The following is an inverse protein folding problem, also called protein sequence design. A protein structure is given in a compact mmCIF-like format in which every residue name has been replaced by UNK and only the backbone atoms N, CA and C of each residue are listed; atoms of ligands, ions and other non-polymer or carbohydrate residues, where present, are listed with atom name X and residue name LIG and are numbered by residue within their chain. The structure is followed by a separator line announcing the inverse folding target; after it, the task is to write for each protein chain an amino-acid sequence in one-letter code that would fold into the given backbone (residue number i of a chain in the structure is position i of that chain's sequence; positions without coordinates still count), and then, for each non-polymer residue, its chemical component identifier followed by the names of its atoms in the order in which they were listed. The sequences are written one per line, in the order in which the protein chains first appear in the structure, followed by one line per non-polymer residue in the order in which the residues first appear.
data_IF_732634517572
#
_entry.id   IF_732634517572
#
_cell.length_a   1.000
_cell.length_b   1.000
_cell.length_c   1.000
_cell.angle_alpha   90.00
_cell.angle_beta   90.00
_cell.angle_gamma   90.00
#
_symmetry.space_group_name_H-M   'P 1'
#
loop_
_entity.id
_entity.type
_entity.pdbx_description
1 polymer ?
#
# COMPACT_ATOMS: atom_id res chain seq x y z
N UNK A 1 -0.62 34.49 -4.39
CA UNK A 1 -1.07 33.75 -3.36
C UNK A 1 0.20 33.49 -2.20
N UNK A 2 -0.08 34.15 -1.21
CA UNK A 2 1.47 34.89 -0.43
C UNK A 2 1.14 33.91 1.20
N UNK A 3 0.06 33.81 1.20
CA UNK A 3 -0.43 33.35 2.85
C UNK A 3 -0.23 31.92 2.80
N UNK A 4 0.78 31.58 3.92
CA UNK A 4 1.06 30.09 4.31
C UNK A 4 -0.21 28.99 4.74
N UNK A 5 -1.17 29.64 5.05
CA UNK A 5 -2.33 29.05 5.65
C UNK A 5 -3.61 29.04 3.70
N UNK A 6 -2.90 28.97 3.13
CA UNK A 6 -4.14 28.92 1.69
C UNK A 6 -3.45 27.17 1.90
N UNK A 7 -5.15 26.60 1.62
CA UNK A 7 -4.78 25.13 1.91
C UNK A 7 -4.74 24.43 0.62
N UNK A 8 -4.62 24.69 -0.47
CA UNK A 8 -4.07 24.77 -1.48
C UNK A 8 -2.58 24.64 -1.83
N UNK A 9 -1.78 24.94 -0.96
CA UNK A 9 -0.35 25.52 -1.02
C UNK A 9 0.24 23.86 0.20
N UNK A 10 -0.68 23.11 0.95
CA UNK A 10 -0.23 22.22 1.33
C UNK A 10 0.93 21.81 2.47
N UNK A 11 1.02 22.79 3.08
CA UNK A 11 2.63 23.36 3.59
C UNK A 11 2.79 22.93 5.16
N UNK A 12 1.75 21.89 5.51
CA UNK A 12 1.75 21.48 6.80
C UNK A 12 0.98 20.57 6.77
N UNK A 13 0.96 19.50 5.69
CA UNK A 13 0.72 18.33 5.35
C UNK A 13 2.21 17.54 5.21
N UNK A 14 1.80 16.03 5.92
CA UNK A 14 3.04 15.40 5.96
C UNK A 14 3.52 14.89 4.43
N UNK A 15 4.54 14.50 4.02
CA UNK A 15 5.47 14.48 2.79
C UNK A 15 4.80 13.20 2.51
N UNK A 16 3.75 13.04 1.54
CA UNK A 16 3.34 11.49 1.30
C UNK A 16 3.78 11.17 0.26
N UNK A 17 4.04 9.79 -0.10
CA UNK A 17 4.28 9.39 -1.68
C UNK A 17 2.99 8.42 -2.34
N UNK A 18 1.64 8.96 -2.69
CA UNK A 18 0.78 8.36 -3.48
C UNK A 18 0.92 7.16 -3.85
N UNK A 19 2.25 7.23 -5.03
CA UNK A 19 2.42 5.61 -5.90
C UNK A 19 2.66 4.84 -4.68
N UNK A 20 3.70 5.32 -4.03
CA UNK A 20 4.77 4.08 -2.75
C UNK A 20 3.68 3.79 -2.17
N UNK A 21 2.76 4.69 -1.59
CA UNK A 21 1.53 4.33 -0.11
C UNK A 21 0.70 3.38 -1.31
N UNK A 22 -0.02 3.15 -2.21
CA UNK A 22 -0.63 2.52 -2.92
C UNK A 22 0.55 1.23 -2.98
N UNK A 23 1.56 1.45 -3.68
CA UNK A 23 2.29 0.09 -4.02
C UNK A 23 2.52 -0.69 -3.52
N UNK A 24 2.76 -0.10 -2.04
CA UNK A 24 2.70 -0.96 -0.36
C UNK A 24 1.54 -1.56 0.03
N UNK A 25 0.96 -0.81 -0.18
CA UNK A 25 -1.18 -1.56 -0.14
C UNK A 25 -1.03 -2.48 -0.63
N UNK A 26 -0.98 -2.34 -2.10
CA UNK A 26 -1.35 -3.22 -2.96
C UNK A 26 -0.51 -4.72 -2.70
N UNK A 27 0.73 -4.80 -2.62
CA UNK A 27 1.98 -5.67 -2.88
C UNK A 27 1.38 -6.57 -1.30
N UNK A 28 1.70 -5.98 -0.16
CA UNK A 28 1.43 -6.52 1.22
C UNK A 28 0.20 -7.29 0.93
N UNK A 29 -1.15 -6.75 0.73
CA UNK A 29 -2.42 -7.61 0.89
C UNK A 29 -2.20 -8.57 -0.53
N UNK A 30 -1.83 -8.68 -1.82
CA UNK A 30 -1.71 -9.76 -3.02
C UNK A 30 -1.09 -10.83 -2.37
N UNK A 31 0.17 -10.31 -1.10
CA UNK A 31 1.53 -10.92 -1.17
C UNK A 31 1.09 -12.34 0.05
N UNK A 32 0.19 -11.32 0.64
CA UNK A 32 -0.48 -12.45 1.64
C UNK A 32 -1.22 -13.51 1.47
N UNK A 33 -2.22 -12.90 0.18
CA UNK A 33 -3.41 -13.82 -0.46
C UNK A 33 -2.04 -15.24 -1.55
N UNK A 34 -0.74 -14.99 -1.80
CA UNK A 34 -0.16 -15.88 -2.33
C UNK A 34 0.10 -16.34 -1.55
N UNK A 35 0.74 -16.03 -0.52
CA UNK A 35 1.26 -17.31 0.60
C UNK A 35 0.18 -18.33 1.04
N UNK A 36 -1.46 -17.84 1.02
CA UNK A 36 -2.59 -18.61 1.95
C UNK A 36 -2.32 -19.64 0.50
N UNK A 37 -2.29 -19.17 -0.81
CA UNK A 37 -2.41 -19.82 -1.81
C UNK A 37 -1.68 -20.85 -2.10
N UNK A 38 -0.61 -20.79 -2.07
CA UNK A 38 0.76 -21.22 -1.79
C UNK A 38 0.79 -23.01 -0.86
N UNK A 39 0.49 -22.32 0.59
CA UNK A 39 0.15 -23.04 1.69
C UNK A 39 -1.23 -24.05 1.01
N UNK A 40 -1.76 -23.36 1.00
CA UNK A 40 -3.09 -24.56 0.52
C UNK A 40 -2.86 -25.43 -0.67
N UNK A 41 -1.88 -24.94 -1.97
CA UNK A 41 -1.36 -25.60 -2.44
C UNK A 41 -0.57 -27.31 -2.42
N UNK A 42 0.60 -26.63 -1.33
CA UNK A 42 1.15 -27.53 -0.79
C UNK A 42 0.22 -28.37 -0.08
N UNK A 43 -0.62 -27.81 0.67
CA UNK A 43 -1.49 -29.23 1.68
C UNK A 43 -2.06 -29.91 0.54
N UNK A 44 -2.76 -29.55 -0.73
CA UNK A 44 -3.63 -30.16 -1.63
C UNK A 44 -2.63 -31.33 -2.04
N UNK A 45 -1.59 -31.35 -2.76
CA UNK A 45 -0.45 -31.28 -3.17
C UNK A 45 0.06 -32.89 -2.69
N UNK A 46 0.00 -32.51 -1.36
CA UNK A 46 0.39 -33.86 -0.09
C UNK A 46 0.02 -34.33 0.51
N UNK A 47 -1.56 -34.32 0.16
CA UNK A 47 -2.79 -35.15 0.52
C UNK A 47 -2.83 -36.39 -0.20
#
# INVERSE_FOLDING_TARGET
MSDPKHPELHVYEEPRNDFMDVGMGFGVFFGVLLLVAVIATVIQVMQ
#
